data_IF_823766845471
#
_entry.id   IF_823766845471
#
_cell.length_a   1.000
_cell.length_b   1.000
_cell.length_c   1.000
_cell.angle_alpha   90.00
_cell.angle_beta   90.00
_cell.angle_gamma   90.00
#
_symmetry.space_group_name_H-M   'P 1'
#
loop_
_entity.id
_entity.type
_entity.pdbx_description
1 polymer ?
#
# COMPACT_ATOMS: atom_id res chain seq x y z
N UNK A 1 -38.37 -14.02 6.89
CA UNK A 1 -37.26 -12.98 6.82
C UNK A 1 -38.03 -11.80 7.32
N UNK A 2 -36.51 -11.48 8.44
CA UNK A 2 -36.57 -10.39 9.35
C UNK A 2 -36.59 -9.29 8.23
N UNK A 3 -36.80 -7.78 8.42
CA UNK A 3 -36.53 -6.72 7.73
C UNK A 3 -34.62 -6.58 7.60
N UNK A 4 -34.41 -6.38 6.42
CA UNK A 4 -33.00 -5.94 6.82
C UNK A 4 -32.91 -4.76 7.91
N UNK A 5 -31.58 -4.44 8.65
CA UNK A 5 -31.99 -3.98 9.26
C UNK A 5 -31.08 -2.22 9.01
N UNK A 6 -30.28 -2.27 7.73
CA UNK A 6 -29.95 -1.19 6.92
C UNK A 6 -30.56 -0.90 5.47
N UNK A 7 -30.33 0.38 5.42
CA UNK A 7 -31.61 0.76 3.73
C UNK A 7 -30.57 0.64 3.02
N UNK A 8 -30.68 0.57 1.52
CA UNK A 8 -30.00 0.32 0.57
C UNK A 8 -28.85 1.89 0.54
N UNK A 9 -29.42 2.81 1.04
CA UNK A 9 -28.23 3.77 0.87
C UNK A 9 -27.13 3.48 2.08
N UNK A 10 -27.25 3.05 3.05
CA UNK A 10 -26.63 3.13 4.23
C UNK A 10 -25.64 1.41 3.66
N UNK A 11 -26.28 0.83 2.90
CA UNK A 11 -25.67 -0.35 2.53
C UNK A 11 -24.40 -0.11 1.00
N UNK A 12 -25.27 1.29 0.53
CA UNK A 12 -24.27 1.97 0.00
C UNK A 12 -23.12 2.26 -0.27
N UNK A 13 -23.29 3.17 1.15
CA UNK A 13 -22.28 4.03 1.48
C UNK A 13 -21.17 3.24 2.13
N UNK A 14 -21.39 2.15 2.26
CA UNK A 14 -20.21 0.68 2.76
C UNK A 14 -19.36 0.32 1.24
N UNK A 15 -20.09 0.96 0.36
CA UNK A 15 -19.82 0.64 -0.93
C UNK A 15 -19.80 -0.83 -1.62
N UNK A 16 -21.03 -1.05 -0.99
CA UNK A 16 -21.66 -2.53 -1.30
C UNK A 16 -22.41 -2.95 -2.21
N UNK A 17 -22.83 -3.60 -2.81
CA UNK A 17 -24.11 -3.44 -3.46
C UNK A 17 -25.32 -4.42 -3.42
N UNK A 18 -26.22 -4.27 -3.60
CA UNK A 18 -27.28 -5.01 -3.50
C UNK A 18 -27.20 -6.36 -3.04
N UNK A 19 -26.29 -7.43 -3.91
CA UNK A 19 -25.63 -8.49 -4.38
C UNK A 19 -25.22 -8.78 -3.45
N UNK A 20 -23.80 -8.19 -3.02
CA UNK A 20 -22.85 -8.37 -2.21
C UNK A 20 -23.81 -8.48 -0.65
N UNK A 21 -25.02 -7.64 -0.59
CA UNK A 21 -25.24 -7.64 0.58
C UNK A 21 -26.11 -8.82 0.79
N UNK A 22 -26.53 -9.65 0.21
CA UNK A 22 -27.54 -10.84 -0.04
C UNK A 22 -26.29 -11.96 0.17
N UNK A 23 -25.23 -11.83 -0.46
CA UNK A 23 -24.35 -12.85 -0.01
C UNK A 23 -23.82 -12.76 0.87
N UNK A 24 -23.53 -11.99 1.56
CA UNK A 24 -23.17 -11.01 3.03
C UNK A 24 -24.13 -12.06 3.72
N UNK A 25 -25.24 -11.77 4.04
CA UNK A 25 -26.67 -12.35 4.99
C UNK A 25 -26.58 -13.87 4.78
N UNK A 26 -26.22 -14.58 3.79
CA UNK A 26 -26.44 -15.94 2.81
C UNK A 26 -24.69 -16.87 4.15
N UNK A 27 -23.83 -15.89 3.98
CA UNK A 27 -22.95 -16.42 4.48
C UNK A 27 -22.45 -16.52 6.05
N UNK A 28 -22.96 -15.25 6.63
CA UNK A 28 -23.36 -15.16 7.65
C UNK A 28 -24.58 -16.38 8.46
N UNK A 29 -25.48 -16.50 7.56
CA UNK A 29 -26.55 -16.93 7.91
C UNK A 29 -28.01 -16.12 8.70
N UNK A 30 -27.41 -14.97 8.89
CA UNK A 30 -28.24 -13.57 9.75
C UNK A 30 -27.37 -12.26 8.93
N UNK A 31 -28.53 -11.75 9.12
CA UNK A 31 -27.88 -10.09 8.74
C UNK A 31 -26.97 -9.52 9.91
N UNK A 32 -25.72 -9.14 9.05
CA UNK A 32 -25.12 -8.41 9.56
C UNK A 32 -24.41 -7.00 11.01
N UNK A 33 -24.25 -6.90 11.97
CA UNK A 33 -24.21 -5.37 12.96
C UNK A 33 -23.41 -4.50 12.03
N UNK A 34 -23.37 -3.06 12.36
CA UNK A 34 -22.99 -2.29 11.58
C UNK A 34 -20.99 -2.44 11.69
N UNK A 35 -20.35 -2.71 12.77
CA UNK A 35 -19.56 -2.90 12.69
C UNK A 35 -19.14 -4.15 11.37
N UNK A 36 -20.07 -5.54 11.65
CA UNK A 36 -19.80 -6.27 10.39
C UNK A 36 -19.48 -5.67 8.93
N UNK A 37 -20.45 -5.25 9.11
CA UNK A 37 -21.30 -4.29 7.31
C UNK A 37 -19.58 -3.62 7.02
N UNK A 38 -19.15 -2.62 8.19
CA UNK A 38 -18.23 -1.64 7.55
C UNK A 38 -16.86 -2.57 7.26
N UNK A 39 -16.78 -4.23 7.84
CA UNK A 39 -15.94 -4.68 7.48
C UNK A 39 -15.71 -5.12 6.11
N UNK A 40 -17.04 -5.68 6.01
CA UNK A 40 -17.07 -6.33 4.66
C UNK A 40 -16.86 -5.34 3.51
N UNK A 41 -17.41 -4.00 3.81
CA UNK A 41 -17.22 -2.84 2.90
C UNK A 41 -16.03 -2.75 2.88
N UNK A 42 -15.09 -2.34 3.62
CA UNK A 42 -13.49 -2.45 3.02
C UNK A 42 -12.73 -3.58 2.75
N UNK A 43 -13.22 -4.93 3.30
CA UNK A 43 -12.57 -6.01 2.81
C UNK A 43 -13.05 -6.07 1.26
N UNK A 44 -14.41 -6.14 0.78
CA UNK A 44 -14.95 -6.43 -0.47
C UNK A 44 -14.66 -5.02 -1.61
N UNK A 45 -13.74 -4.31 -0.68
CA UNK A 45 -13.57 -3.23 -1.80
C UNK A 45 -12.28 -3.64 -3.04
N UNK A 46 -12.76 -3.14 -4.16
CA UNK A 46 -11.19 -2.75 -5.08
C UNK A 46 -9.78 -3.29 -4.59
N UNK A 47 -9.77 -2.59 -3.58
CA UNK A 47 -8.95 -2.04 -3.21
C UNK A 47 -8.08 -3.30 -2.51
N UNK A 48 -8.95 -4.00 -1.31
CA UNK A 48 -8.40 -4.90 -0.53
C UNK A 48 -8.42 -6.75 -1.79
N UNK A 49 -9.79 -6.55 -2.09
CA UNK A 49 -10.23 -8.27 -2.65
C UNK A 49 -9.53 -8.24 -3.94
N UNK A 50 -9.41 -6.77 -4.97
CA UNK A 50 -9.14 -6.67 -6.28
C UNK A 50 -10.49 -7.76 -7.20
N UNK A 51 -11.70 -7.49 -6.60
CA UNK A 51 -12.89 -8.39 -6.98
C UNK A 51 -13.07 -7.95 -8.80
N UNK A 52 -12.28 -7.07 -9.82
CA UNK A 52 -12.53 -6.61 -10.78
C UNK A 52 -11.41 -7.36 -11.50
N UNK A 53 -10.32 -6.92 -10.86
CA UNK A 53 -8.59 -7.17 -11.66
C UNK A 53 -7.86 -8.30 -11.18
N UNK A 54 -8.39 -9.00 -10.39
CA UNK A 54 -7.88 -10.44 -10.29
C UNK A 54 -7.98 -11.69 -11.13
N UNK A 55 -8.73 -11.84 -11.79
CA UNK A 55 -9.20 -12.60 -13.50
C UNK A 55 -8.15 -12.20 -14.25
N UNK A 56 -7.75 -10.80 -14.38
CA UNK A 56 -6.79 -10.46 -15.60
C UNK A 56 -5.25 -10.38 -14.34
N UNK A 57 -5.16 -10.14 -13.22
CA UNK A 57 -3.94 -10.49 -12.68
C UNK A 57 -3.23 -11.64 -12.55
N UNK A 58 -4.69 -12.39 -12.47
CA UNK A 58 -3.72 -14.34 -12.41
C UNK A 58 -3.67 -14.82 -13.84
N UNK A 59 -2.97 -13.80 -14.80
CA UNK A 59 -2.61 -13.90 -16.44
C UNK A 59 -1.27 -13.46 -15.93
N UNK A 60 -0.20 -12.85 -15.36
CA UNK A 60 0.83 -12.49 -15.23
C UNK A 60 1.66 -14.25 -14.51
N UNK A 61 2.44 -14.06 -15.40
CA UNK A 61 3.70 -15.17 -14.92
C UNK A 61 4.13 -15.08 -13.41
N UNK A 62 4.33 -15.88 -12.44
CA UNK A 62 4.45 -15.63 -11.10
C UNK A 62 5.18 -16.45 -10.37
N UNK A 63 5.59 -17.41 -11.42
CA UNK A 63 6.37 -18.73 -10.93
C UNK A 63 7.68 -18.58 -11.41
N UNK A 64 9.00 -19.12 -11.09
CA UNK A 64 10.12 -19.00 -11.73
C UNK A 64 11.35 -19.46 -10.77
N UNK A 65 12.57 -20.03 -10.85
CA UNK A 65 13.43 -20.53 -10.44
C UNK A 65 14.11 -19.20 -9.80
N UNK A 66 13.85 -18.18 -9.48
CA UNK A 66 14.10 -17.14 -8.50
C UNK A 66 13.28 -16.64 -7.57
N UNK A 67 11.86 -17.13 -7.86
CA UNK A 67 10.83 -16.57 -7.05
C UNK A 67 11.00 -17.28 -5.67
N UNK A 68 11.23 -16.66 -4.60
CA UNK A 68 11.15 -17.56 -3.29
C UNK A 68 9.79 -17.16 -2.67
N UNK A 69 8.91 -16.30 -2.96
CA UNK A 69 7.85 -15.93 -2.60
C UNK A 69 6.70 -15.03 -4.05
N UNK A 70 5.79 -15.33 -4.29
CA UNK A 70 4.90 -15.06 -4.99
C UNK A 70 3.97 -14.13 -4.02
N UNK A 71 2.84 -13.60 -5.30
CA UNK A 71 1.52 -13.33 -4.63
C UNK A 71 0.64 -14.24 -3.26
N UNK A 72 0.42 -13.09 -2.37
CA UNK A 72 -0.25 -13.58 -1.42
C UNK A 72 0.16 -13.64 -0.15
N UNK A 73 1.98 -12.51 0.01
CA UNK A 73 2.64 -12.28 1.20
C UNK A 73 2.55 -10.78 0.88
N UNK A 74 2.98 -9.75 1.51
CA UNK A 74 2.75 -8.37 2.29
C UNK A 74 3.82 -8.15 1.00
N UNK A 75 5.33 -8.79 0.50
CA UNK A 75 5.75 -8.46 -0.38
C UNK A 75 6.19 -9.61 -1.38
N UNK A 76 6.96 -9.27 -2.43
CA UNK A 76 7.69 -10.49 -3.08
C UNK A 76 8.74 -10.94 -2.86
N UNK A 77 9.57 -12.17 -3.19
CA UNK A 77 11.01 -12.65 -2.53
C UNK A 77 11.51 -13.17 -3.38
N UNK A 78 12.67 -12.36 -3.79
CA UNK A 78 13.35 -13.35 -4.99
C UNK A 78 15.07 -13.66 -4.76
N UNK A 79 15.63 -14.81 -4.98
CA UNK A 79 17.04 -15.12 -5.34
C UNK A 79 17.89 -14.16 -5.92
N UNK A 80 19.01 -13.34 -5.65
CA UNK A 80 19.94 -12.99 -6.45
C UNK A 80 20.88 -13.66 -6.23
N UNK A 81 20.86 -14.89 -5.85
CA UNK A 81 22.24 -15.45 -5.89
C UNK A 81 23.27 -15.49 -4.71
N UNK A 82 24.15 -16.40 -4.46
CA UNK A 82 25.33 -15.82 -3.21
C UNK A 82 24.53 -15.68 -1.90
N UNK A 83 23.19 -16.35 -1.54
CA UNK A 83 22.54 -16.00 -0.60
C UNK A 83 21.93 -14.51 -0.08
N UNK A 84 21.73 -14.30 -1.06
CA UNK A 84 21.23 -12.87 -1.23
C UNK A 84 19.90 -12.85 -1.92
N UNK A 85 19.03 -12.04 -0.76
CA UNK A 85 17.33 -12.40 -1.17
C UNK A 85 16.88 -10.64 -1.10
N UNK A 86 16.19 -10.84 -2.02
CA UNK A 86 15.82 -9.25 -2.31
C UNK A 86 13.67 -8.93 -2.18
N UNK A 87 13.51 -8.57 -1.10
CA UNK A 87 12.08 -8.31 -1.23
C UNK A 87 11.67 -7.22 -2.23
N UNK A 88 10.51 -6.69 -2.51
CA UNK A 88 10.20 -5.22 -3.43
C UNK A 88 8.54 -5.67 -3.56
N UNK A 89 7.97 -4.28 -3.68
CA UNK A 89 6.52 -3.98 -3.70
C UNK A 89 6.77 -2.85 -4.79
N UNK A 90 5.28 -2.35 -5.14
CA UNK A 90 4.90 -1.33 -5.92
C UNK A 90 3.72 -1.33 -5.39
N UNK A 91 3.15 -0.32 -5.05
CA UNK A 91 1.80 0.31 -4.70
C UNK A 91 1.31 1.67 -5.29
N UNK A 92 0.44 1.65 -5.32
CA UNK A 92 -0.11 2.85 -5.81
C UNK A 92 -0.81 3.65 -4.57
N UNK A 93 -0.71 4.93 -4.56
CA UNK A 93 -1.43 5.78 -3.76
C UNK A 93 -2.27 7.47 -4.25
N UNK A 94 -3.11 7.22 -4.68
CA UNK A 94 -3.32 8.08 -5.68
C UNK A 94 -4.62 9.02 -5.14
N UNK A 95 -5.89 8.39 -5.01
CA UNK A 95 -6.37 9.05 -3.89
C UNK A 95 -6.60 9.87 -3.23
N UNK A 96 -5.63 9.78 -2.27
CA UNK A 96 -5.79 10.30 -0.99
C UNK A 96 -4.72 11.26 -1.23
N UNK A 97 -3.82 11.39 -2.45
CA UNK A 97 -3.12 12.23 -3.03
C UNK A 97 -3.84 13.46 -3.72
N UNK A 98 -4.74 12.90 -4.33
CA UNK A 98 -5.29 13.97 -5.32
C UNK A 98 -5.83 15.13 -4.07
N UNK A 99 -5.98 14.77 -2.69
CA UNK A 99 -7.14 15.07 -1.65
C UNK A 99 -6.06 16.44 -0.89
N UNK A 100 -4.91 15.14 -0.09
CA UNK A 100 -4.27 15.73 0.39
C UNK A 100 -2.48 15.08 -0.05
N UNK A 101 -2.11 16.11 -1.28
CA UNK A 101 -1.09 15.33 -2.00
C UNK A 101 0.22 15.40 -1.01
N UNK A 102 0.62 15.98 0.35
CA UNK A 102 1.63 15.34 1.26
C UNK A 102 1.33 14.45 1.76
N UNK A 103 -0.05 14.47 2.59
CA UNK A 103 0.22 13.09 3.72
C UNK A 103 -0.10 12.03 2.81
N UNK A 104 -0.75 12.19 1.46
CA UNK A 104 -1.00 10.91 0.74
C UNK A 104 -0.09 9.99 0.09
N UNK A 105 0.86 11.27 -0.05
CA UNK A 105 2.42 10.65 -0.85
C UNK A 105 3.00 10.24 0.09
N UNK A 106 3.07 10.76 1.52
CA UNK A 106 4.14 10.39 2.32
C UNK A 106 3.32 8.90 3.10
N UNK A 107 2.02 8.68 3.35
CA UNK A 107 2.17 7.68 3.88
C UNK A 107 1.99 6.17 2.65
N UNK A 108 1.85 6.71 0.95
CA UNK A 108 1.93 6.00 0.17
C UNK A 108 3.65 5.19 0.23
N UNK A 109 4.63 6.61 0.75
CA UNK A 109 6.25 6.06 1.15
C UNK A 109 5.81 5.17 2.46
N UNK A 110 5.25 5.23 3.58
CA UNK A 110 5.73 4.40 4.79
C UNK A 110 4.65 3.24 4.46
N UNK A 111 3.56 2.72 3.96
CA UNK A 111 3.04 1.74 3.75
C UNK A 111 3.65 0.76 3.07
N UNK A 112 4.69 0.85 1.57
CA UNK A 112 5.23 0.24 1.18
C UNK A 112 6.56 0.06 1.67
N UNK A 113 7.28 0.80 3.09
CA UNK A 113 8.26 0.31 3.69
C UNK A 113 7.85 -0.67 4.94
N UNK A 114 6.69 -0.55 5.00
CA UNK A 114 5.95 -1.57 6.17
C UNK A 114 5.67 -2.69 5.47
N UNK A 115 5.56 -3.08 4.38
CA UNK A 115 5.58 -4.13 3.75
C UNK A 115 7.04 -4.78 3.56
N UNK A 116 7.85 -4.01 3.47
CA UNK A 116 9.10 -4.33 2.86
C UNK A 116 9.87 -5.66 4.66
N UNK A 117 9.60 -4.58 5.47
CA UNK A 117 10.65 -5.29 6.62
C UNK A 117 9.55 -6.02 7.29
N UNK A 118 7.95 -5.82 7.28
CA UNK A 118 7.17 -7.30 7.75
C UNK A 118 8.05 -8.47 7.26
N UNK A 119 8.69 -8.25 5.55
CA UNK A 119 9.04 -10.11 5.43
C UNK A 119 10.16 -10.24 5.89
N UNK A 120 10.75 -9.57 7.05
CA UNK A 120 12.18 -9.90 7.23
C UNK A 120 13.35 -8.79 6.54
N UNK A 121 13.23 -8.29 5.85
CA UNK A 121 13.41 -7.22 5.06
C UNK A 121 13.98 -5.75 5.35
N UNK A 122 15.31 -5.43 5.81
CA UNK A 122 15.75 -4.59 5.78
C UNK A 122 15.00 -3.67 3.98
N UNK A 123 14.76 -2.01 4.35
CA UNK A 123 14.19 -1.24 3.42
C UNK A 123 15.84 -0.70 2.73
N UNK A 124 16.18 -0.32 2.03
CA UNK A 124 17.20 -0.46 1.10
C UNK A 124 17.52 1.05 -0.20
N UNK A 125 15.76 1.08 -0.76
CA UNK A 125 15.78 2.01 -2.04
C UNK A 125 14.46 2.13 -2.06
N UNK A 126 14.14 3.64 -2.07
CA UNK A 126 12.35 3.96 -2.64
C UNK A 126 13.12 4.12 -4.60
N UNK A 127 12.07 4.01 -5.02
CA UNK A 127 11.14 4.78 -6.75
C UNK A 127 10.31 5.03 -6.89
N UNK A 128 10.05 5.93 -7.77
CA UNK A 128 8.68 6.57 -7.66
C UNK A 128 8.13 6.62 -9.08
N UNK A 129 7.24 6.15 -9.56
CA UNK A 129 6.32 6.44 -10.51
C UNK A 129 5.29 6.92 -10.75
N UNK A 130 5.57 8.48 -11.11
CA UNK A 130 4.15 9.77 -11.18
C UNK A 130 3.47 10.15 -12.50
N UNK A 131 2.70 10.44 -12.20
CA UNK A 131 1.57 10.98 -13.40
C UNK A 131 1.30 12.06 -12.81
N UNK A 132 0.96 13.16 -13.61
CA UNK A 132 0.22 14.72 -13.72
C UNK A 132 -0.25 14.60 -14.80
N UNK A 133 -1.26 16.04 -14.28
CA UNK A 133 -2.27 16.53 -15.10
C UNK A 133 -1.13 18.02 -16.06
N UNK A 134 -1.49 18.77 -16.83
CA UNK A 134 -0.92 19.85 -17.21
C UNK A 134 -0.81 20.59 -16.43
N UNK A 135 1.22 20.89 -16.29
CA UNK A 135 1.40 22.10 -15.62
C UNK A 135 0.95 23.47 -15.21
N UNK A 136 0.14 23.79 -16.36
CA UNK A 136 -0.41 25.38 -16.96
C UNK A 136 -1.58 24.71 -15.89
N UNK A 137 -2.09 24.02 -14.81
CA UNK A 137 -3.62 24.35 -14.46
C UNK A 137 -2.21 24.32 -12.82
N UNK A 138 -2.66 25.39 -12.04
CA UNK A 138 -2.73 25.56 -10.66
C UNK A 138 -2.93 24.20 -9.83
N UNK A 139 -4.12 23.40 -10.40
CA UNK A 139 -4.53 22.71 -9.01
C UNK A 139 -3.42 21.47 -9.25
N UNK A 140 -2.86 21.06 -10.51
CA UNK A 140 -1.63 20.31 -11.41
C UNK A 140 -0.53 20.44 -10.45
N UNK A 141 -0.39 21.48 -10.38
CA UNK A 141 1.19 22.34 -9.56
C UNK A 141 0.80 22.25 -8.24
N UNK A 142 -0.10 22.44 -7.49
CA UNK A 142 -0.01 21.81 -6.33
C UNK A 142 -0.06 20.60 -5.53
N UNK A 143 -0.67 19.85 -6.05
CA UNK A 143 -0.65 18.39 -6.43
C UNK A 143 0.60 17.80 -6.58
N UNK A 144 1.68 18.13 -7.90
CA UNK A 144 3.03 17.44 -8.18
C UNK A 144 3.77 18.04 -7.14
N UNK A 145 3.81 19.72 -6.09
CA UNK A 145 4.67 20.22 -5.25
C UNK A 145 4.34 19.08 -3.88
N UNK A 146 3.09 19.11 -3.55
CA UNK A 146 2.61 18.63 -2.50
C UNK A 146 3.00 16.73 -2.34
N UNK A 147 2.90 16.45 -3.57
CA UNK A 147 3.34 14.55 -3.60
C UNK A 147 4.99 14.56 -3.51
N UNK A 148 5.82 15.66 -4.34
CA UNK A 148 7.58 15.72 -4.09
C UNK A 148 7.70 15.71 -3.05
N UNK A 149 7.01 16.87 -2.34
CA UNK A 149 7.41 16.95 -0.56
C UNK A 149 6.62 16.24 0.39
N UNK A 150 6.05 15.06 -0.07
CA UNK A 150 5.79 14.09 0.72
C UNK A 150 6.26 12.84 0.48
N UNK A 151 6.87 12.69 -0.23
CA UNK A 151 7.75 11.98 -0.88
C UNK A 151 8.87 11.75 -0.27
N UNK A 152 9.61 13.22 -0.35
CA UNK A 152 10.51 13.60 0.07
C UNK A 152 10.64 13.69 1.80
N UNK A 153 9.46 14.50 2.60
CA UNK A 153 9.34 14.23 3.35
C UNK A 153 9.48 12.98 4.68
N UNK A 154 9.11 11.99 3.64
CA UNK A 154 9.12 10.37 4.42
C UNK A 154 10.21 9.51 4.19
N UNK A 155 10.50 9.45 3.05
CA UNK A 155 12.26 8.95 2.87
C UNK A 155 12.58 9.32 3.68
N UNK A 156 13.28 10.60 3.38
CA UNK A 156 14.55 11.71 3.89
C UNK A 156 14.48 11.00 5.45
N UNK A 157 13.08 11.23 6.32
CA UNK A 157 13.33 11.05 7.77
C UNK A 157 13.36 9.75 8.43
N UNK A 158 12.96 8.59 7.50
CA UNK A 158 13.15 7.12 7.87
C UNK A 158 14.23 6.66 7.15
N UNK A 159 15.10 7.64 6.84
CA UNK A 159 16.67 7.49 6.08
C UNK A 159 16.56 6.22 5.05
N UNK A 160 15.51 6.26 4.37
CA UNK A 160 16.12 5.17 3.32
C UNK A 160 16.19 6.15 1.96
N UNK A 161 16.96 5.99 1.02
CA UNK A 161 17.71 6.43 -0.38
C UNK A 161 16.37 6.52 -1.35
N UNK A 162 16.11 7.38 -2.04
CA UNK A 162 14.97 7.49 -3.24
C UNK A 162 15.90 7.78 -4.25
N UNK A 163 16.00 6.67 -5.10
CA UNK A 163 17.19 6.54 -5.34
C UNK A 163 17.03 6.43 -7.58
N UNK A 164 16.07 6.14 -7.85
CA UNK A 164 15.18 6.24 -9.45
C UNK A 164 13.56 6.95 -9.24
N UNK A 165 13.24 6.79 -10.63
CA UNK A 165 11.71 6.67 -10.91
C UNK A 165 11.79 7.64 -12.09
N UNK A 166 10.69 8.26 -12.46
CA UNK A 166 9.90 8.45 -13.47
C UNK A 166 8.86 9.25 -13.29
N UNK A 167 8.84 10.72 -13.47
CA UNK A 167 7.87 11.22 -13.86
C UNK A 167 7.10 12.20 -15.40
N UNK A 168 5.52 11.67 -16.02
CA UNK A 168 5.25 12.22 -16.87
C UNK A 168 4.43 13.23 -16.49
N UNK A 169 3.80 14.03 -17.19
CA UNK A 169 2.60 15.40 -17.38
C UNK A 169 1.94 14.54 -18.42
N UNK A 170 0.48 14.04 -18.43
CA UNK A 170 -0.92 14.30 -19.70
C UNK A 170 -1.92 14.75 -18.98
N UNK A 171 -3.19 15.20 -19.95
CA UNK A 171 -4.23 15.51 -19.39
C UNK A 171 -5.20 14.34 -18.76
N UNK A 172 -5.22 13.64 -19.51
CA UNK A 172 -5.80 12.15 -18.39
C UNK A 172 -5.55 12.25 -17.06
N UNK A 173 -4.37 12.64 -16.74
CA UNK A 173 -4.27 12.49 -15.24
C UNK A 173 -4.28 14.03 -14.23
N UNK A 174 -5.11 14.88 -15.17
CA UNK A 174 -5.80 16.08 -14.30
C UNK A 174 -6.68 15.58 -13.11
N UNK A 175 -6.58 16.49 -12.16
CA UNK A 175 -7.22 16.14 -11.08
C UNK A 175 -6.89 14.57 -9.89
N UNK A 176 -6.65 13.80 -10.63
CA UNK A 176 -6.79 12.80 -9.78
C UNK A 176 -4.77 11.98 -10.58
N UNK A 177 -4.08 12.36 -9.94
CA UNK A 177 -2.37 12.48 -10.37
C UNK A 177 -2.26 10.03 -9.93
N UNK A 178 -1.26 9.54 -10.85
CA UNK A 178 -0.64 8.76 -10.42
C UNK A 178 0.46 8.55 -9.19
N UNK A 179 0.65 8.30 -7.90
CA UNK A 179 1.55 8.35 -6.97
C UNK A 179 1.66 6.71 -7.05
N UNK A 180 2.91 6.25 -7.63
CA UNK A 180 3.13 4.63 -7.35
C UNK A 180 4.33 4.86 -6.65
N UNK A 181 4.82 4.03 -5.56
CA UNK A 181 5.90 4.30 -4.32
C UNK A 181 6.13 2.75 -4.62
N UNK A 182 7.58 2.17 -5.43
CA UNK A 182 8.15 1.03 -5.08
C UNK A 182 9.46 1.04 -3.92
N UNK A 183 9.25 -0.23 -3.63
CA UNK A 183 10.64 -0.12 -2.04
C UNK A 183 10.98 -1.45 -2.61
N UNK A 184 12.93 -1.58 -2.23
CA UNK A 184 13.47 -2.56 -1.92
C UNK A 184 14.06 -3.09 -0.70
N UNK A 185 14.20 -4.09 -0.36
CA UNK A 185 14.57 -4.51 0.90
C UNK A 185 15.52 -5.65 0.86
N UNK A 186 16.58 -5.66 1.28
CA UNK A 186 17.62 -6.57 1.59
C UNK A 186 17.00 -7.59 3.30
N UNK A 187 16.94 -9.28 2.76
CA UNK A 187 16.31 -10.05 3.67
C UNK A 187 17.72 -9.76 4.99
N UNK A 188 17.47 -9.67 6.09
CA UNK A 188 18.07 -9.82 7.27
C UNK A 188 17.59 -10.75 8.30
N UNK A 189 16.84 -11.54 7.91
CA UNK A 189 16.30 -12.79 8.53
C UNK A 189 16.57 -13.55 8.35
N UNK A 190 17.10 -14.89 9.11
CA UNK A 190 17.66 -16.33 8.18
C UNK A 190 15.85 -17.04 7.53
N UNK A 191 14.95 -16.67 7.89
CA UNK A 191 14.02 -17.51 7.30
C UNK A 191 12.90 -15.89 6.75
N UNK A 192 12.48 -15.99 5.91
CA UNK A 192 11.19 -14.64 4.95
C UNK A 192 9.98 -15.45 6.42
N UNK A 193 9.80 -14.04 7.22
CA UNK A 193 8.46 -13.81 7.96
C UNK A 193 7.26 -14.08 7.03
N UNK A 194 6.35 -14.88 7.59
CA UNK A 194 4.99 -15.01 6.59
C UNK A 194 3.77 -14.47 7.72
N UNK A 195 2.46 -14.43 7.20
CA UNK A 195 1.70 -13.40 7.77
C UNK A 195 0.70 -14.37 8.15
N UNK A 196 0.62 -16.10 7.73
CA UNK A 196 -0.23 -16.68 8.26
C UNK A 196 0.00 -17.27 10.39
N UNK A 197 -1.24 -16.70 10.66
CA UNK A 197 -1.04 -17.30 12.07
C UNK A 197 -1.36 -18.68 12.21
N UNK A 198 -0.89 -18.90 13.41
CA UNK A 198 -0.72 -20.62 13.70
C UNK A 198 -0.67 -20.51 15.28
N UNK A 199 -0.77 -22.06 15.18
CA UNK A 199 -0.66 -22.13 16.86
C UNK A 199 -1.87 -21.57 17.78
N UNK A 200 -2.75 -22.51 18.15
CA UNK A 200 -3.95 -22.41 19.03
C UNK A 200 -3.29 -21.40 20.43
N UNK A 201 -3.97 -20.47 20.96
CA UNK A 201 -3.24 -20.31 22.31
C UNK A 201 -2.47 -19.58 21.51
N UNK A 202 -1.63 -19.12 21.03
CA UNK A 202 -0.57 -18.03 20.69
C UNK A 202 -1.25 -16.54 20.75
N UNK A 203 -0.87 -15.56 21.59
CA UNK A 203 -0.89 -14.36 21.85
C UNK A 203 -0.67 -13.63 20.50
N UNK A 204 -2.10 -13.01 20.23
CA UNK A 204 -1.76 -11.92 19.09
C UNK A 204 -1.60 -10.39 19.57
N UNK A 205 -0.52 -10.26 19.33
CA UNK A 205 0.09 -8.50 19.74
C UNK A 205 -0.12 -7.39 18.53
N UNK A 206 -0.77 -6.25 19.23
CA UNK A 206 -0.18 -4.90 18.82
C UNK A 206 0.30 -4.44 19.09
N UNK A 207 1.05 -4.08 18.18
CA UNK A 207 2.49 -2.74 18.30
C UNK A 207 2.29 -1.76 17.22
N UNK A 208 3.27 -0.68 17.75
CA UNK A 208 3.68 0.51 17.02
C UNK A 208 2.91 1.87 17.21
N UNK A 209 2.17 2.64 16.45
CA UNK A 209 1.07 3.73 17.02
C UNK A 209 -0.07 3.40 17.81
N UNK A 210 -0.29 4.63 18.38
CA UNK A 210 -1.83 4.61 18.42
C UNK A 210 -3.07 4.89 17.80
N UNK A 211 -3.97 3.74 17.65
CA UNK A 211 -5.49 3.83 17.07
C UNK A 211 -5.98 5.28 16.75
N UNK A 212 -6.88 5.87 15.90
CA UNK A 212 -7.19 7.18 16.19
C UNK A 212 -8.42 6.70 15.41
N UNK A 213 -9.38 8.30 14.68
CA UNK A 213 -10.27 8.21 13.57
C UNK A 213 -9.90 8.44 12.21
N UNK A 214 -8.39 8.39 11.98
CA UNK A 214 -7.75 8.60 11.12
C UNK A 214 -7.98 7.70 9.78
N UNK A 215 -8.25 8.05 8.66
CA UNK A 215 -7.57 7.18 7.53
C UNK A 215 -9.33 6.09 7.38
N UNK A 216 -10.18 6.59 8.40
CA UNK A 216 -11.81 5.64 7.98
C UNK A 216 -12.36 5.86 6.85
N UNK A 217 -12.34 4.23 6.39
CA UNK A 217 -12.71 3.95 5.38
C UNK A 217 -12.52 4.42 3.85
N UNK A 218 -10.76 4.74 4.28
CA UNK A 218 -9.74 4.96 2.91
C UNK A 218 -9.38 3.80 1.55
N UNK A 219 -9.68 2.59 2.23
CA UNK A 219 -10.12 1.59 1.43
C UNK A 219 -11.06 1.52 0.36
N UNK A 220 -12.22 1.94 1.12
CA UNK A 220 -13.34 1.88 0.47
C UNK A 220 -13.18 3.41 -0.58
N UNK A 221 -13.00 4.39 0.04
CA UNK A 221 -12.43 5.54 -0.77
C UNK A 221 -12.02 5.37 -1.64
N UNK A 222 -10.56 4.86 -1.82
CA UNK A 222 -9.70 4.38 -2.93
C UNK A 222 -10.59 3.91 -4.06
N UNK A 223 -11.25 3.16 -3.87
CA UNK A 223 -12.31 2.51 -4.83
C UNK A 223 -13.05 3.25 -5.45
N UNK A 224 -13.60 4.34 -4.64
CA UNK A 224 -14.31 5.14 -5.48
C UNK A 224 -14.23 6.23 -6.59
N UNK A 225 -15.04 6.70 -7.52
CA UNK A 225 -14.85 7.76 -8.15
C UNK A 225 -14.88 8.89 -7.28
N UNK A 226 -13.77 9.69 -8.04
CA UNK A 226 -13.13 11.24 -7.30
C UNK A 226 -14.49 12.33 -7.58
N UNK A 227 -14.89 12.81 -7.18
CA UNK A 227 -15.81 13.96 -7.40
C UNK A 227 -15.55 15.34 -6.82
N UNK A 228 -15.73 16.47 -7.12
CA UNK A 228 -15.63 17.93 -6.64
C UNK A 228 -15.48 17.84 -5.35
N UNK A 229 -16.39 16.97 -4.66
CA UNK A 229 -16.58 16.78 -3.07
C UNK A 229 -15.99 16.23 -2.45
N UNK A 230 -15.02 15.39 -2.83
CA UNK A 230 -14.01 14.11 -2.71
C UNK A 230 -12.96 15.44 -1.21
N UNK A 231 -12.87 16.65 -1.97
CA UNK A 231 -12.33 17.70 -0.49
C UNK A 231 -12.47 17.22 0.76
N UNK A 232 -14.20 16.94 1.24
CA UNK A 232 -14.89 16.81 1.92
C UNK A 232 -14.39 15.42 2.90
N UNK A 233 -13.79 14.83 2.01
CA UNK A 233 -13.18 13.38 2.38
C UNK A 233 -11.49 13.36 2.94
N UNK A 234 -11.19 14.41 3.36
CA UNK A 234 -10.02 14.75 4.17
C UNK A 234 -9.75 13.73 5.40
N UNK A 235 -11.12 13.69 6.04
CA UNK A 235 -10.72 12.70 7.19
C UNK A 235 -10.56 11.14 6.80
N UNK A 236 -10.83 10.90 5.44
CA UNK A 236 -10.25 10.00 5.09
C UNK A 236 -8.83 9.16 4.41
N UNK A 237 -7.92 10.48 4.52
CA UNK A 237 -6.57 10.39 4.09
C UNK A 237 -5.60 10.46 5.73
N UNK A 238 -4.36 9.24 5.62
CA UNK A 238 -4.47 9.00 6.30
C UNK A 238 -3.08 10.39 7.19
N UNK A 239 -2.90 10.06 8.25
CA UNK A 239 -1.37 10.60 8.61
C UNK A 239 0.14 9.96 8.74
N UNK A 240 1.14 9.84 8.04
CA UNK A 240 2.22 9.00 8.41
C UNK A 240 3.30 9.95 9.51
N UNK A 241 3.96 8.96 10.35
CA UNK A 241 4.90 9.55 11.50
C UNK A 241 6.21 8.80 10.97
N UNK A 242 6.96 9.13 10.15
CA UNK A 242 8.47 8.87 9.47
C UNK A 242 9.38 8.27 10.73
N UNK A 243 9.62 9.34 11.82
CA UNK A 243 10.24 8.84 13.16
C UNK A 243 9.59 7.83 13.44
N UNK A 244 8.62 7.46 13.98
CA UNK A 244 8.18 6.43 14.41
C UNK A 244 8.23 4.85 13.73
N UNK A 245 7.95 5.32 12.52
CA UNK A 245 8.18 3.91 11.41
C UNK A 245 9.52 3.53 11.46
N UNK A 246 10.47 4.56 11.34
CA UNK A 246 11.58 4.31 11.54
C UNK A 246 11.75 3.40 13.23
N UNK A 247 11.66 3.41 13.89
CA UNK A 247 11.51 2.97 15.60
C UNK A 247 10.86 1.30 15.37
N UNK A 248 10.05 2.13 14.50
CA UNK A 248 8.78 0.24 13.90
C UNK A 248 9.95 -0.10 13.02
N UNK A 249 10.80 -0.26 12.39
CA UNK A 249 11.89 -0.83 11.20
C UNK A 249 12.43 -1.46 12.39
N UNK A 250 13.26 -1.03 13.11
CA UNK A 250 14.47 -1.22 13.52
C UNK A 250 14.06 -2.91 14.67
N UNK A 251 12.55 -2.06 15.57
CA UNK A 251 12.49 -2.89 16.31
C UNK A 251 11.71 -4.12 15.73
N UNK A 252 10.87 -4.17 14.82
CA UNK A 252 10.75 -5.25 14.07
C UNK A 252 11.71 -6.32 13.86
N UNK A 253 12.73 -5.97 12.86
CA UNK A 253 14.08 -6.31 12.35
C UNK A 253 14.75 -7.07 13.58
N UNK A 254 14.36 -6.72 14.62
CA UNK A 254 15.40 -7.19 16.00
C UNK A 254 14.35 -8.25 16.56
N UNK A 255 12.57 -7.93 16.45
CA UNK A 255 12.05 -9.13 16.67
C UNK A 255 11.65 -10.05 16.47
N UNK A 256 12.15 -9.93 14.80
CA UNK A 256 12.06 -11.40 14.27
C UNK A 256 13.35 -12.29 14.05
N UNK A 257 14.47 -11.60 15.03
CA UNK A 257 15.79 -12.27 14.91
C UNK A 257 15.71 -13.12 16.31
N UNK A 258 14.80 -13.06 16.93
CA UNK A 258 14.28 -13.16 18.42
C UNK A 258 13.95 -14.79 18.22
N UNK A 259 13.43 -15.53 17.32
CA UNK A 259 12.99 -16.65 17.20
C UNK A 259 11.32 -16.55 17.76
N UNK A 260 10.77 -15.55 18.21
CA UNK A 260 9.68 -15.74 19.38
C UNK A 260 8.26 -15.61 18.73
N UNK A 261 8.49 -14.93 16.74
CA UNK A 261 7.13 -14.23 16.13
C UNK A 261 7.23 -15.35 15.28
N UNK A 262 6.15 -16.15 15.27
CA UNK A 262 5.16 -17.00 14.22
C UNK A 262 4.43 -16.16 13.23
N UNK A 263 4.12 -14.89 13.13
CA UNK A 263 3.50 -14.28 11.91
C UNK A 263 3.71 -12.64 12.82
N UNK A 264 3.89 -12.17 11.17
CA UNK A 264 3.63 -10.46 11.47
C UNK A 264 2.91 -10.27 9.78
N UNK A 265 1.79 -9.27 10.32
CA UNK A 265 1.24 -8.20 8.81
C UNK A 265 1.28 -7.08 10.01
N UNK A 266 1.33 -6.15 8.34
CA UNK A 266 1.08 -4.67 8.76
C UNK A 266 -0.47 -4.42 8.96
N UNK A 267 -0.86 -3.32 9.62
CA UNK A 267 -1.85 -2.84 9.46
C UNK A 267 -2.29 -1.25 8.38
N UNK A 268 -2.39 -1.80 7.03
CA UNK A 268 -2.44 -1.10 5.87
C UNK A 268 -3.63 -0.74 5.85
N UNK A 269 -4.13 -0.84 4.73
CA UNK A 269 -5.65 -0.31 4.10
C UNK A 269 -6.24 -1.49 5.57
N UNK A 270 -7.55 -0.97 5.76
CA UNK A 270 -8.62 -1.27 6.51
C UNK A 270 -7.93 -1.47 8.07
N UNK A 271 -7.02 -1.79 7.99
CA UNK A 271 -6.15 -1.55 9.57
C UNK A 271 -6.83 -3.02 10.02
N UNK A 272 -6.97 -2.75 11.22
CA UNK A 272 -6.96 -3.65 12.20
C UNK A 272 -8.11 -5.08 11.60
N UNK A 273 -9.23 -4.79 10.63
CA UNK A 273 -9.62 -5.27 10.05
C UNK A 273 -9.22 -6.68 8.84
N UNK A 274 -8.40 -6.03 8.30
CA UNK A 274 -7.61 -6.16 7.22
C UNK A 274 -6.63 -7.78 8.26
N UNK A 275 -5.52 -7.21 8.78
CA UNK A 275 -4.98 -8.22 9.36
C UNK A 275 -5.33 -9.04 10.01
N UNK A 276 -6.70 -8.99 11.13
CA UNK A 276 -7.12 -10.12 11.71
C UNK A 276 -7.54 -11.26 10.69
N UNK A 277 -8.22 -10.88 9.81
CA UNK A 277 -9.06 -11.44 8.74
C UNK A 277 -8.32 -12.25 7.92
N UNK A 278 -6.96 -11.35 7.24
CA UNK A 278 -6.18 -12.03 6.50
C UNK A 278 -4.97 -12.82 6.90
N UNK A 279 -4.36 -12.87 8.25
CA UNK A 279 -3.45 -13.79 9.23
C UNK A 279 -4.24 -15.01 9.85
N UNK A 280 -5.64 -14.50 9.74
CA UNK A 280 -6.79 -16.23 10.16
C UNK A 280 -6.79 -16.94 8.98
N UNK A 281 -6.97 -16.49 7.68
CA UNK A 281 -7.53 -16.99 6.56
C UNK A 281 -6.36 -18.27 6.29
N UNK A 282 -5.23 -17.12 6.12
CA UNK A 282 -3.95 -17.68 5.49
C UNK A 282 -3.81 -19.04 6.83
N UNK A 283 -3.65 -18.49 7.97
CA UNK A 283 -3.41 -19.41 8.64
C UNK A 283 -4.29 -20.92 9.17
N UNK A 284 -5.30 -20.76 7.99
CA UNK A 284 -6.82 -21.92 8.29
C UNK A 284 -6.89 -22.20 9.63
N UNK A 285 -7.00 -20.79 10.79
CA UNK A 285 -7.25 -20.98 12.29
C UNK A 285 -8.34 -19.12 12.30
N UNK A 286 -8.33 -19.14 13.50
CA UNK A 286 -9.18 -17.98 14.24
C UNK A 286 -8.55 -17.01 14.93
N UNK A 287 -8.77 -16.02 14.66
CA UNK A 287 -8.04 -14.17 15.35
C UNK A 287 -9.30 -14.03 16.84
N UNK A 288 -9.34 -14.54 18.07
CA UNK A 288 -10.04 -13.39 18.93
C UNK A 288 -9.62 -12.14 19.64
N UNK A 289 -9.90 -11.14 19.37
CA UNK A 289 -9.01 -9.62 19.45
C UNK A 289 -9.77 -9.03 20.19
N UNK A 290 -9.80 -8.32 21.44
CA UNK A 290 -10.18 -7.25 22.22
C UNK A 290 -9.84 -5.72 21.79
N UNK A 291 -10.75 -4.99 21.69
CA UNK A 291 -10.44 -3.86 21.11
C UNK A 291 -10.45 -2.80 22.50
N UNK A 292 -10.70 -3.15 23.68
CA UNK A 292 -10.55 -2.79 25.11
C UNK A 292 -9.30 -2.52 25.22
N UNK A 293 -8.25 -3.50 24.50
CA UNK A 293 -6.38 -3.21 24.76
C UNK A 293 -6.18 -2.85 24.01
N UNK A 294 -6.92 -2.19 22.83
CA UNK A 294 -5.79 -1.32 22.24
C UNK A 294 -5.79 0.03 22.72
N UNK A 295 -3.91 0.34 22.55
CA UNK A 295 -4.12 1.89 22.79
C UNK A 295 -4.56 2.74 22.06
N UNK A 296 -5.21 4.05 22.07
CA UNK A 296 -6.13 4.83 21.46
C UNK A 296 -5.53 6.45 21.82
N UNK A 297 -5.59 6.93 20.97
CA UNK A 297 -5.39 8.77 20.99
C UNK A 297 -6.46 9.64 21.29
N UNK A 298 -7.57 8.67 21.06
CA UNK A 298 -9.52 9.11 21.12
C UNK A 298 -10.05 8.51 22.04
N UNK A 299 -10.84 9.72 22.72
CA UNK A 299 -11.94 8.89 23.67
C UNK A 299 -13.29 8.69 22.61
N UNK A 300 -13.96 7.65 23.43
CA UNK A 300 -15.32 7.17 22.98
C UNK A 300 -15.46 6.58 21.64
N UNK A 301 -14.05 6.03 21.05
CA UNK A 301 -14.63 5.56 19.73
C UNK A 301 -15.61 3.76 20.18
N UNK A 302 -16.03 3.70 18.92
CA UNK A 302 -16.82 2.23 18.77
C UNK A 302 -16.43 0.96 17.79
N UNK A 303 -16.80 -0.17 18.14
CA UNK A 303 -15.69 -1.21 17.61
C UNK A 303 -16.04 -0.63 15.54
N UNK A 304 -16.88 -0.25 15.03
CA UNK A 304 -16.52 0.42 13.80
C UNK A 304 -15.53 1.02 13.53
N UNK A 305 -15.73 1.96 14.02
CA UNK A 305 -14.63 3.23 14.11
C UNK A 305 -12.47 2.28 14.32
N UNK A 306 -12.78 1.26 15.46
CA UNK A 306 -11.61 1.07 15.52
C UNK A 306 -11.32 0.43 14.30
N UNK A 307 -12.09 -0.96 14.18
CA UNK A 307 -11.97 -1.74 12.92
C UNK A 307 -11.54 -1.36 11.30
N UNK A 308 -12.02 0.08 11.20
CA UNK A 308 -11.80 0.75 9.84
C UNK A 308 -10.86 1.51 9.80
N UNK A 309 -10.04 2.47 11.44
CA UNK A 309 -9.22 3.06 11.33
C UNK A 309 -7.94 2.38 10.12
N UNK A 310 -7.77 3.29 9.70
CA UNK A 310 -6.28 3.14 8.73
C UNK A 310 -5.05 4.00 9.39
N UNK A 311 -5.22 4.43 10.85
CA UNK A 311 -3.85 4.65 11.61
C UNK A 311 -2.55 3.91 11.03
N UNK A 312 -1.20 5.15 10.73
CA UNK A 312 -0.46 4.37 10.20
C UNK A 312 0.50 3.87 10.97
N UNK A 313 1.54 3.22 10.73
CA UNK A 313 2.52 3.05 11.83
C UNK A 313 2.23 1.55 13.17
N UNK A 314 1.76 0.99 12.36
CA UNK A 314 1.07 -0.35 12.98
C UNK A 314 1.13 -1.67 12.37
N UNK A 315 1.37 -2.23 13.16
CA UNK A 315 1.69 -4.12 13.16
C UNK A 315 0.47 -5.07 14.00
N UNK A 316 0.30 -6.10 13.22
CA UNK A 316 -0.10 -7.12 14.12
C UNK A 316 1.07 -8.25 14.08
N UNK A 317 1.27 -8.83 15.36
CA UNK A 317 2.19 -10.14 15.56
C UNK A 317 1.55 -11.21 16.15
N UNK A 318 1.63 -12.66 15.76
CA UNK A 318 1.57 -13.66 16.50
C UNK A 318 3.19 -14.01 17.19
N UNK A 319 2.90 -14.03 18.62
CA UNK A 319 3.69 -14.92 19.07
C UNK A 319 4.03 -16.11 19.67
N UNK A 320 4.70 -16.80 19.68
CA UNK A 320 5.11 -18.22 20.62
C UNK A 320 4.25 -17.80 22.15
N UNK A 321 4.01 -18.94 22.43
CA UNK A 321 3.14 -18.56 23.50
C UNK A 321 4.37 -18.96 24.67
N UNK A 322 4.20 -17.68 25.59
CA UNK A 322 5.46 -17.32 26.33
C UNK A 322 6.19 -17.00 26.15
N UNK A 323 7.05 -16.55 24.99
CA UNK A 323 7.33 -15.46 24.67
C UNK A 323 7.37 -14.02 24.12
N UNK A 324 5.99 -13.99 24.48
CA UNK A 324 5.43 -12.54 24.14
C UNK A 324 5.49 -11.28 25.02
N UNK A 325 6.41 -11.60 25.87
CA UNK A 325 7.56 -10.55 26.86
C UNK A 325 8.33 -10.10 26.43
N UNK A 326 9.18 -10.91 25.39
CA UNK A 326 9.95 -10.86 24.98
C UNK A 326 10.24 -9.88 23.93
N UNK A 327 9.12 -9.89 23.10
CA UNK A 327 8.74 -8.79 22.25
C UNK A 327 8.41 -7.44 22.38
N UNK A 328 7.15 -7.55 23.52
CA UNK A 328 6.81 -6.65 24.34
C UNK A 328 7.85 -5.44 24.89
N UNK A 329 9.00 -6.31 25.72
CA UNK A 329 10.05 -5.23 26.15
C UNK A 329 11.09 -4.68 24.98
N UNK A 330 11.06 -5.32 23.53
CA UNK A 330 11.81 -4.94 22.14
C UNK A 330 11.26 -3.82 21.76
N UNK A 331 9.89 -3.76 21.27
CA UNK A 331 9.00 -2.86 21.07
C UNK A 331 8.92 -1.33 22.16
N UNK A 332 9.06 -1.77 23.50
CA UNK A 332 9.16 -0.46 24.60
C UNK A 332 10.34 -0.06 24.33
N UNK A 333 11.41 -0.90 24.63
CA UNK A 333 12.83 -0.10 24.39
C UNK A 333 13.05 0.85 23.00
N UNK A 334 12.01 0.52 21.93
CA UNK A 334 11.98 1.58 20.97
C UNK A 334 11.23 2.39 21.11
N UNK A 335 10.54 2.41 21.93
CA UNK A 335 9.50 3.77 22.33
C UNK A 335 8.58 3.25 21.80
N UNK A 336 7.71 2.16 21.27
CA UNK A 336 6.54 1.78 20.26
C UNK A 336 5.63 1.32 21.86
N UNK A 337 4.00 1.13 21.31
CA UNK A 337 3.52 0.85 22.17
C UNK A 337 3.39 -1.06 21.71
N UNK A 338 3.32 -1.65 22.64
CA UNK A 338 3.05 -3.40 22.21
C UNK A 338 1.98 -3.59 23.84
N UNK A 339 1.12 -4.39 23.00
CA UNK A 339 0.15 -5.04 24.01
C UNK A 339 -0.11 -6.70 23.40
N UNK A 340 -0.59 -7.17 24.13
CA UNK A 340 -1.36 -8.45 24.08
C UNK A 340 -2.69 -8.04 24.01
N UNK A 341 -3.02 -8.38 22.80
CA UNK A 341 -4.43 -7.57 22.15
C UNK A 341 -5.79 -9.05 21.68
N UNK A 342 -5.23 -9.86 21.68
CA UNK A 342 -5.80 -11.66 21.55
C UNK A 342 -5.29 -12.26 21.51
N UNK A 343 -5.74 -14.07 20.54
CA UNK A 343 -5.19 -15.27 20.65
C UNK A 343 -5.82 -15.28 19.51
N UNK A 344 -4.83 -16.66 19.01
CA UNK A 344 -5.25 -17.30 18.20
C UNK A 344 -6.12 -19.21 18.43
N UNK A 345 -6.96 -18.76 17.73
CA UNK A 345 -8.13 -19.75 18.45
C UNK A 345 -8.86 -20.91 17.16
N UNK A 346 -9.33 -21.81 17.73
CA UNK A 346 -9.37 -22.78 16.65
C UNK A 346 -10.67 -22.81 15.38
N UNK A 347 -11.87 -22.31 15.88
CA UNK A 347 -12.52 -22.06 15.33
C UNK A 347 -11.86 -20.91 14.02
N UNK A 348 -12.35 -21.21 12.73
CA UNK A 348 -11.89 -20.08 11.67
C UNK A 348 -12.69 -18.96 11.12
N UNK A 349 -12.78 -18.02 12.38
CA UNK A 349 -13.42 -17.15 12.62
C UNK A 349 -12.63 -15.53 12.89
N UNK A 350 -13.16 -14.74 12.65
CA UNK A 350 -12.55 -13.41 13.38
C UNK A 350 -13.74 -12.81 14.35
N UNK A 351 -13.13 -13.08 15.45
CA UNK A 351 -14.42 -12.92 17.00
C UNK A 351 -13.23 -11.33 17.70
N UNK A 352 -14.23 -10.26 17.57
CA UNK A 352 -14.04 -9.09 18.10
C UNK A 352 -14.84 -8.75 19.59
N UNK A 353 -13.53 -8.57 20.35
CA UNK A 353 -14.18 -8.33 21.41
C UNK A 353 -14.61 -6.58 22.24
N UNK A 354 -15.68 -6.16 22.75
CA UNK A 354 -15.32 -4.47 23.00
C UNK A 354 -16.58 -4.88 24.22
N UNK A 355 -16.37 -4.34 25.21
CA UNK A 355 -16.58 -4.09 26.71
C UNK A 355 -17.14 -5.55 27.15
N UNK A 356 -16.28 -6.42 26.76
CA UNK A 356 -16.69 -8.09 27.02
C UNK A 356 -17.60 -8.42 26.49
N UNK A 357 -18.08 -7.65 25.24
CA UNK A 357 -19.10 -8.18 24.34
C UNK A 357 -18.92 -8.84 23.42
N UNK A 358 -19.25 -9.58 22.21
CA UNK A 358 -18.56 -9.82 20.90
C UNK A 358 -19.62 -8.64 19.63
N UNK A 359 -18.18 -8.22 19.40
CA UNK A 359 -18.81 -6.85 18.64
C UNK A 359 -18.82 -7.20 17.06
N UNK A 360 -18.04 -7.83 17.08
CA UNK A 360 -18.13 -9.00 15.39
C UNK A 360 -18.05 -10.29 15.54
N UNK A 361 -18.24 -11.17 14.75
CA UNK A 361 -17.92 -12.80 14.63
C UNK A 361 -18.14 -12.89 13.03
N UNK A 362 -17.19 -13.00 12.38
CA UNK A 362 -17.04 -13.84 10.99
C UNK A 362 -16.39 -14.47 10.32
N UNK A 363 -16.64 -15.43 9.70
CA UNK A 363 -15.81 -16.51 8.88
C UNK A 363 -14.35 -15.52 8.53
N UNK A 364 -13.48 -15.79 8.82
CA UNK A 364 -12.26 -15.10 8.26
C UNK A 364 -12.07 -15.34 6.86
N UNK A 365 -12.33 -16.58 5.90
CA UNK A 365 -11.87 -16.87 4.69
C UNK A 365 -13.25 -16.03 3.82
N UNK A 366 -14.26 -15.47 4.32
CA UNK A 366 -15.32 -14.69 4.42
C UNK A 366 -15.17 -13.19 3.98
N UNK A 367 -13.87 -12.75 4.81
CA UNK A 367 -13.71 -11.48 4.56
C UNK A 367 -12.30 -11.55 3.50
N UNK A 368 -11.75 -12.36 3.49
CA UNK A 368 -10.20 -12.28 3.40
C UNK A 368 -10.07 -13.37 2.11
N UNK A 369 -10.79 -14.65 1.77
CA UNK A 369 -10.21 -14.99 0.52
C UNK A 369 -11.54 -15.79 -0.52
N UNK A 370 -12.80 -15.74 0.16
CA UNK A 370 -13.70 -16.10 -0.81
C UNK A 370 -14.57 -14.59 -1.06
N UNK A 371 -13.87 -13.53 -1.39
CA UNK A 371 -14.67 -12.60 -1.85
C UNK A 371 -15.42 -12.54 -3.23
N UNK A 372 -16.13 -11.44 -3.21
CA UNK A 372 -16.58 -11.71 -4.85
C UNK A 372 -15.72 -11.24 -5.70
N UNK A 373 -15.83 -12.03 -6.67
CA UNK A 373 -15.05 -11.71 -8.32
C UNK A 373 -15.89 -11.67 -9.61
N UNK A 374 -15.39 -10.40 -9.85
CA UNK A 374 -16.50 -10.48 -11.37
C UNK A 374 -15.43 -10.65 -12.67
N UNK A 375 -16.23 -11.43 -13.46
CA UNK A 375 -15.79 -11.50 -14.78
C UNK A 375 -16.23 -10.65 -15.78
N UNK A 376 -15.85 -9.24 -15.67
CA UNK A 376 -16.09 -8.18 -17.55
C UNK A 376 -15.73 -8.81 -18.70
N UNK A 377 -17.00 -8.30 -19.31
CA UNK A 377 -16.66 -8.95 -20.82
C UNK A 377 -15.20 -7.47 -21.24
N UNK A 378 -14.75 -8.62 -21.60
CA UNK A 378 -13.18 -7.91 -22.26
C UNK A 378 -13.71 -7.26 -23.81
N UNK A 379 -13.14 -5.99 -24.53
CA UNK A 379 -13.60 -5.48 -25.73
C UNK A 379 -12.61 -6.52 -26.58
N UNK A 380 -13.60 -6.95 -27.35
CA UNK A 380 -12.97 -8.09 -28.45
C UNK A 380 -12.28 -6.81 -29.80
N UNK A 381 -12.48 -5.70 -29.77
CA UNK A 381 -11.89 -4.49 -30.90
C UNK A 381 -10.77 -3.51 -30.14
N UNK A 382 -9.52 -3.55 -30.31
CA UNK A 382 -9.29 -2.30 -30.31
C UNK A 382 -9.24 -1.18 -30.10
N UNK A 383 -9.80 -0.32 -29.04
CA UNK A 383 -9.82 1.71 -29.48
C UNK A 383 -9.72 2.44 -30.72
N UNK A 384 -10.09 2.76 -31.00
CA UNK A 384 -9.80 4.34 -32.38
C UNK A 384 -8.09 4.09 -31.99
N UNK A 385 -8.01 5.05 -30.81
CA UNK A 385 -6.93 5.59 -30.44
C UNK A 385 -5.92 4.86 -30.21
N UNK A 386 -5.74 3.64 -29.59
CA UNK A 386 -4.49 2.51 -29.99
C UNK A 386 -4.45 2.47 -31.63
N UNK A 387 -5.43 1.73 -31.83
CA UNK A 387 -5.26 1.68 -33.43
C UNK A 387 -4.46 2.54 -34.17
N UNK A 388 -4.60 3.96 -34.30
CA UNK A 388 -4.09 5.13 -34.44
C UNK A 388 -2.77 5.68 -33.97
N UNK A 389 -2.35 5.07 -32.74
CA UNK A 389 -0.83 5.01 -32.35
C UNK A 389 -0.41 3.80 -32.84
N UNK A 390 -0.78 2.84 -33.04
CA UNK A 390 -0.01 1.58 -33.55
C UNK A 390 0.18 2.27 -35.12
N UNK A 391 -0.57 2.79 -35.60
CA UNK A 391 -0.52 2.88 -37.23
C UNK A 391 0.38 3.86 -37.52
N UNK A 392 0.96 4.93 -36.58
CA UNK A 392 1.76 5.88 -36.69
C UNK A 392 3.10 5.60 -37.02
N UNK A 393 3.34 5.93 -38.10
CA UNK A 393 5.38 5.79 -38.95
C UNK A 393 5.54 6.93 -39.05
N UNK A 394 6.28 7.29 -38.98
CA UNK A 394 7.62 8.31 -39.77
C UNK A 394 7.24 8.99 -40.88
N UNK A 395 6.68 8.67 -41.93
CA UNK A 395 5.57 8.76 -43.23
C UNK A 395 4.37 9.57 -43.08
N UNK A 396 4.43 9.70 -41.46
CA UNK A 396 2.46 10.50 -41.22
C UNK A 396 3.27 11.84 -40.83
N UNK A 397 4.58 12.13 -41.34
CA UNK A 397 5.20 13.67 -40.82
C UNK A 397 4.54 14.14 -41.70
N UNK A 398 4.39 15.94 -41.47
CA UNK A 398 4.70 16.60 -42.54
C UNK A 398 5.77 16.88 -43.24
N UNK A 399 5.74 17.35 -44.23
CA UNK A 399 7.29 17.21 -45.47
C UNK A 399 8.06 17.88 -44.56
N UNK A 400 9.09 16.97 -44.68
CA UNK A 400 10.40 18.47 -43.62
C UNK A 400 11.36 18.29 -44.88
N UNK A 401 12.24 19.74 -44.36
CA UNK A 401 13.61 20.15 -45.00
C UNK A 401 14.97 19.83 -44.19
N UNK A 402 15.90 20.32 -44.73
CA UNK A 402 17.18 19.90 -43.71
C UNK A 402 17.05 21.27 -42.74
N UNK A 403 15.93 22.28 -42.69
CA UNK A 403 16.05 24.19 -42.17
C UNK A 403 15.57 23.52 -41.12
N UNK A 404 13.98 22.64 -41.49
CA UNK A 404 12.71 22.85 -40.44
C UNK A 404 11.56 22.07 -41.13
N UNK A 405 10.43 22.14 -40.30
CA UNK A 405 9.08 21.26 -40.82
C UNK A 405 7.93 22.38 -40.92
N UNK A 406 7.10 22.01 -41.69
CA UNK A 406 5.57 23.08 -41.76
C UNK A 406 5.07 22.07 -40.75
N UNK A 407 4.48 22.60 -39.39
CA UNK A 407 3.50 22.18 -38.54
C UNK A 407 2.38 23.59 -38.13
N UNK A 408 1.16 22.94 -38.11
CA UNK A 408 0.12 23.91 -38.46
C UNK A 408 -0.06 25.17 -38.99
N UNK A 409 0.46 24.89 -40.37
CA UNK A 409 1.05 26.31 -41.30
C UNK A 409 1.85 26.84 -41.18
N UNK A 410 2.75 26.60 -39.86
CA UNK A 410 3.59 27.51 -39.43
C UNK A 410 4.90 26.64 -39.49
N UNK A 411 6.13 27.32 -40.20
CA UNK A 411 7.28 27.10 -40.61
C UNK A 411 8.42 27.03 -39.21
N UNK A 412 8.72 25.86 -38.70
CA UNK A 412 9.29 25.67 -37.40
C UNK A 412 10.81 24.79 -38.13
N UNK A 413 12.04 25.84 -37.45
CA UNK A 413 13.14 24.98 -37.82
C UNK A 413 13.72 24.02 -36.15
N UNK A 414 14.59 23.10 -36.63
CA UNK A 414 15.00 22.43 -35.95
C UNK A 414 15.28 22.81 -34.49
N UNK A 415 16.28 23.93 -34.44
CA UNK A 415 16.72 24.18 -33.29
C UNK A 415 15.31 24.54 -32.39
N UNK A 416 13.67 25.28 -32.70
CA UNK A 416 12.94 25.78 -32.45
C UNK A 416 12.46 24.49 -32.03
N UNK A 417 12.24 23.32 -32.69
CA UNK A 417 11.54 22.38 -31.87
C UNK A 417 12.08 21.94 -31.23
N UNK A 418 13.65 21.66 -31.25
CA UNK A 418 13.91 21.20 -29.79
C UNK A 418 14.20 22.16 -28.77
N UNK A 419 14.63 22.98 -28.94
CA UNK A 419 14.13 23.92 -27.91
C UNK A 419 12.36 24.21 -27.03
N UNK A 420 11.43 23.72 -27.69
CA UNK A 420 10.12 23.40 -27.17
C UNK A 420 10.25 21.88 -27.02
N UNK A 421 10.66 20.88 -27.60
CA UNK A 421 10.75 19.31 -26.76
C UNK A 421 11.24 19.33 -25.79
N UNK A 422 12.46 20.13 -25.47
CA UNK A 422 13.50 20.62 -24.32
C UNK A 422 12.61 21.21 -22.93
N UNK A 423 11.65 21.95 -23.50
CA UNK A 423 10.21 22.88 -22.41
C UNK A 423 9.45 21.96 -22.35
N UNK A 424 8.93 20.82 -22.52
CA UNK A 424 7.91 19.99 -22.73
C UNK A 424 8.19 19.58 -21.28
N UNK A 425 7.15 19.62 -20.39
CA UNK A 425 7.17 19.09 -18.77
C UNK A 425 7.78 17.52 -18.56
N UNK A 426 7.08 16.40 -19.82
CA UNK A 426 7.58 15.24 -19.37
C UNK A 426 9.05 15.48 -19.76
N UNK A 427 9.69 15.77 -20.93
CA UNK A 427 11.05 15.91 -21.27
C UNK A 427 12.06 16.35 -20.17
N UNK A 428 11.55 17.65 -19.73
CA UNK A 428 12.45 18.60 -19.41
C UNK A 428 12.99 17.80 -18.20
N UNK A 429 14.15 18.42 -17.61
CA UNK A 429 14.94 17.93 -16.32
C UNK A 429 14.23 17.60 -15.01
N UNK A 430 14.21 16.75 -14.52
CA UNK A 430 13.46 16.30 -13.44
C UNK A 430 14.54 16.70 -12.22
N UNK A 431 15.55 17.43 -12.31
CA UNK A 431 16.42 17.78 -11.39
C UNK A 431 15.60 18.72 -9.95
N UNK A 432 14.77 19.48 -10.30
CA UNK A 432 14.12 19.97 -9.10
C UNK A 432 12.91 18.79 -8.25
N UNK A 433 13.07 17.43 -8.81
CA UNK A 433 12.08 16.74 -8.08
C UNK A 433 13.59 16.04 -7.07
N UNK A 434 14.27 14.97 -7.48
CA UNK A 434 15.51 14.15 -7.12
C UNK A 434 15.99 15.20 -5.96
N UNK A 435 16.56 16.75 -6.23
CA UNK A 435 17.11 17.51 -5.44
C UNK A 435 16.77 17.67 -3.80
N UNK A 436 15.67 17.07 -3.95
CA UNK A 436 14.15 16.88 -2.51
C UNK A 436 14.73 15.66 -1.71
N UNK A 437 15.07 14.29 -2.49
CA UNK A 437 15.16 13.39 -2.09
C UNK A 437 16.16 13.13 -1.51
N UNK A 438 16.51 12.79 -0.06
CA UNK A 438 18.15 11.71 -0.01
C UNK A 438 18.17 10.77 -0.97
N UNK A 439 19.24 10.87 -1.60
CA UNK A 439 19.80 9.44 -2.76
C UNK A 439 20.91 8.89 -2.34
N UNK A 440 21.38 9.71 -0.92
CA UNK A 440 23.03 8.56 -0.62
C UNK A 440 22.54 8.64 0.92
N UNK A 441 21.76 8.56 1.69
CA UNK A 441 21.59 7.99 2.98
C UNK A 441 21.59 6.48 3.08
N UNK A 442 22.44 5.86 3.61
CA UNK A 442 23.11 4.67 4.36
C UNK A 442 24.12 4.23 3.22
N UNK A 443 24.79 5.10 2.69
CA UNK A 443 26.06 4.99 1.62
C UNK A 443 26.44 4.12 0.57
N UNK A 444 24.94 3.54 0.45
CA UNK A 444 24.72 2.47 -0.81
C UNK A 444 24.32 2.79 -2.13
N UNK A 445 24.46 4.22 -2.27
CA UNK A 445 24.19 4.57 -3.97
C UNK A 445 25.26 4.61 -4.49
N UNK A 446 25.72 4.56 -5.69
CA UNK A 446 26.80 4.28 -6.50
C UNK A 446 26.50 5.02 -7.81
N UNK A 447 25.31 5.24 -7.99
CA UNK A 447 24.74 6.03 -9.29
C UNK A 447 24.24 6.66 -9.00
N UNK A 448 24.53 8.41 -9.29
CA UNK A 448 23.53 9.19 -8.67
C UNK A 448 22.35 9.70 -9.56
N UNK A 449 21.25 10.55 -9.18
CA UNK A 449 20.21 10.45 -10.05
C UNK A 449 20.47 11.54 -11.45
N UNK A 450 20.15 11.60 -12.55
CA UNK A 450 20.84 11.83 -13.67
C UNK A 450 21.83 11.79 -14.40
N UNK A 451 22.60 10.95 -13.70
CA UNK A 451 23.70 10.34 -14.31
C UNK A 451 23.69 9.13 -15.33
N UNK A 452 22.55 8.48 -15.11
CA UNK A 452 22.75 7.57 -16.10
C UNK A 452 21.24 7.03 -15.41
N UNK A 453 20.28 6.18 -16.95
CA UNK A 453 19.20 5.85 -17.33
C UNK A 453 18.72 4.35 -16.26
N UNK A 454 19.50 4.03 -15.32
CA UNK A 454 19.17 3.40 -13.83
C UNK A 454 19.84 3.83 -12.38
N UNK A 455 19.35 3.42 -11.89
CA UNK A 455 19.68 3.66 -9.92
C UNK A 455 21.00 2.04 -9.77
N UNK A 456 22.01 2.53 -9.48
CA UNK A 456 23.18 1.63 -8.98
C UNK A 456 23.27 1.50 -7.48
N UNK A 457 22.79 0.73 -6.47
CA UNK A 457 23.22 0.53 -5.49
C UNK A 457 23.64 -0.57 -5.00
N UNK A 458 24.96 -0.26 -4.27
CA UNK A 458 25.88 -1.44 -3.42
C UNK A 458 25.16 -2.36 -2.70
N UNK A 459 25.24 -3.77 -2.67
CA UNK A 459 24.56 -4.37 -1.86
C UNK A 459 26.07 -4.92 -0.83
N UNK A 460 25.65 -4.58 0.46
CA UNK A 460 26.86 -4.77 1.52
C UNK A 460 25.82 -5.69 1.81
N UNK A 461 27.20 -6.68 2.35
CA UNK A 461 27.23 -8.28 2.78
C UNK A 461 26.15 -7.98 4.66
N UNK A 462 25.56 -8.33 5.08
CA UNK A 462 24.79 -7.71 6.28
C UNK A 462 25.45 -8.53 7.52
N UNK A 463 26.68 -9.47 7.09
CA UNK A 463 28.05 -9.61 7.89
C UNK A 463 28.93 -9.57 7.45
N UNK A 464 30.09 -9.15 8.28
CA UNK A 464 31.23 -8.84 7.18
C UNK A 464 31.98 -10.52 6.72
N UNK A 465 32.91 -10.93 5.79
CA UNK A 465 33.34 -12.11 5.74
C UNK A 465 33.88 -12.51 6.80
N UNK A 466 33.73 -13.40 7.68
CA UNK A 466 34.13 -14.15 8.38
C UNK A 466 36.31 -14.45 7.85
N UNK A 467 37.36 -14.03 8.96
CA UNK A 467 38.34 -13.85 8.38
C UNK A 467 38.57 -15.25 8.18
#
# INVERSE_FOLDING_TARGET
MSLAPFSPEEIAAEGLKPEEYEEIVKRLNRHPNKAELGMFGVMWSEHCCYKNSRPLLKQFPTTGDRILVGPGENAGVIDLGNGIQLAFKIESHNHPSAVEPFQGAATGVGGILRDIFTMGARPIAVLNSLRFGSLDDAKTRRLFTGVVSGISHYGNCIGVPTVGGEIYFDRAYSGNPLVNVMALGLMETPEIVKSGASGIGNPVLYVGSTTGRDGMGGASFASAELTDKSVDDRPAVQVGDPFLEKSLVEACLEAFKTGAVVAAQDMGAAGITCSTSEMAAKGGVGIEFDLDKIPVRETGMVPYEYLLSESQERMLFVAHKGREQELIDIFHRWGLQAVIAGQVIAEPIVRILFKGEIAAEIPATALADNTPIYHHKLLTELPEYVKKAWEWSANSLPPCTINGIEIAEEFQTWNEILLTLLDTPTIASKSWVYRQYDHQVQNNTVMLPGAADAAIIRLRPLEPPQP
#
